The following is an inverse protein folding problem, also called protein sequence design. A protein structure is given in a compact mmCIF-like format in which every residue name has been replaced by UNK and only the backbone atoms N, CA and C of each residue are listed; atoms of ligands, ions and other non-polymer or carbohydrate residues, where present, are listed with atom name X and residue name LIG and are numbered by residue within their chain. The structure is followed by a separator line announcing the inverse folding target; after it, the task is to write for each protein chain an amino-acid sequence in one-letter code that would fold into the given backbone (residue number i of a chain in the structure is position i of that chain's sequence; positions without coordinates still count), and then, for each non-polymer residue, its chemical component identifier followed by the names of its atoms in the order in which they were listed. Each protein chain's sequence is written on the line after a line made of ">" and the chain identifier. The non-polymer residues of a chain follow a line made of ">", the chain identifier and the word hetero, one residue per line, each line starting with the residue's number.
data_IF_407837358248
#
_entry.id   IF_407837358248
#
_cell.length_a   1.000
_cell.length_b   1.000
_cell.length_c   1.000
_cell.angle_alpha   90.00
_cell.angle_beta   90.00
_cell.angle_gamma   90.00
#
_symmetry.space_group_name_H-M   'P 1'
#
loop_
_entity.id
_entity.type
_entity.pdbx_description
1 polymer ?
#
# COMPACT_ATOMS: atom_id res chain seq x y z
N UNK A 1 -13.55 -31.31 -5.09
CA UNK A 1 -13.19 -30.36 -4.92
C UNK A 1 -13.70 -29.47 -5.06
N UNK A 2 -14.35 -28.72 -6.18
CA UNK A 2 -14.61 -27.25 -6.68
C UNK A 2 -16.08 -27.06 -6.25
N UNK A 3 -17.12 -28.19 -5.90
CA UNK A 3 -18.62 -28.04 -5.30
C UNK A 3 -17.74 -27.56 -3.27
N UNK A 4 -16.75 -28.29 -3.03
CA UNK A 4 -16.57 -27.59 -1.74
C UNK A 4 -15.87 -26.51 -1.66
N UNK A 5 -15.02 -25.80 -2.52
CA UNK A 5 -14.51 -24.36 -2.80
C UNK A 5 -16.04 -23.22 -3.26
N UNK A 6 -16.74 -23.62 -3.56
CA UNK A 6 -17.53 -22.78 -4.29
C UNK A 6 -18.69 -22.88 -3.44
N UNK A 7 -19.40 -23.61 -3.21
CA UNK A 7 -20.50 -24.14 -2.44
C UNK A 7 -20.90 -23.81 -0.86
N UNK A 8 -19.31 -24.40 -0.50
CA UNK A 8 -19.38 -24.56 1.05
C UNK A 8 -18.65 -23.35 1.79
N UNK A 9 -17.06 -23.39 1.04
CA UNK A 9 -16.20 -22.48 1.62
C UNK A 9 -16.16 -21.28 1.26
N UNK A 10 -16.16 -20.45 0.06
CA UNK A 10 -16.42 -19.27 -0.25
C UNK A 10 -17.53 -18.56 0.60
N UNK A 11 -18.66 -19.36 0.22
CA UNK A 11 -20.02 -18.84 1.22
C UNK A 11 -19.77 -18.48 2.79
N UNK A 12 -18.65 -19.53 3.19
CA UNK A 12 -18.66 -19.51 4.69
C UNK A 12 -17.54 -18.54 5.53
N UNK A 13 -16.29 -18.43 4.40
CA UNK A 13 -15.99 -17.16 4.50
C UNK A 13 -16.01 -16.07 4.15
N UNK A 14 -17.48 -15.34 2.98
CA UNK A 14 -18.47 -14.54 3.45
C UNK A 14 -19.03 -14.17 4.73
N UNK A 15 -19.64 -15.42 5.44
CA UNK A 15 -21.07 -15.30 6.41
C UNK A 15 -19.42 -14.87 7.34
N UNK A 16 -17.91 -15.35 7.77
CA UNK A 16 -17.04 -15.17 8.82
C UNK A 16 -16.51 -13.27 8.69
N UNK A 17 -17.31 -12.50 7.59
CA UNK A 17 -16.95 -11.46 7.63
C UNK A 17 -15.55 -10.89 7.01
N UNK A 18 -15.31 -11.99 5.78
CA UNK A 18 -14.19 -11.70 5.31
C UNK A 18 -14.14 -10.67 4.45
N UNK A 19 -13.20 -9.74 4.21
CA UNK A 19 -13.07 -8.41 3.67
C UNK A 19 -13.25 -8.63 1.90
N UNK A 20 -14.51 -8.04 1.74
CA UNK A 20 -14.87 -8.14 -0.04
C UNK A 20 -13.59 -8.41 -0.72
N UNK A 21 -12.36 -7.05 -0.80
CA UNK A 21 -11.29 -7.48 -1.43
C UNK A 21 -10.55 -8.71 -1.74
N UNK A 22 -10.57 -9.23 -0.09
CA UNK A 22 -10.03 -10.45 0.01
C UNK A 22 -10.66 -11.54 -0.25
N UNK A 23 -12.00 -11.72 -0.18
CA UNK A 23 -13.10 -12.44 -0.52
C UNK A 23 -12.76 -12.69 -2.47
N UNK A 24 -13.03 -11.56 -3.27
CA UNK A 24 -12.77 -11.05 -4.26
C UNK A 24 -11.37 -11.98 -4.62
N UNK A 25 -10.68 -11.91 -4.13
CA UNK A 25 -8.98 -12.65 -4.52
C UNK A 25 -9.40 -13.93 -4.33
N UNK A 26 -10.05 -14.48 -3.86
CA UNK A 26 -10.35 -16.06 -3.19
C UNK A 26 -10.85 -16.60 -4.33
N UNK A 27 -11.89 -16.25 -4.73
CA UNK A 27 -13.21 -16.25 -5.75
C UNK A 27 -12.26 -16.49 -7.24
N UNK A 28 -11.20 -15.69 -7.23
CA UNK A 28 -10.39 -15.14 -9.00
C UNK A 28 -9.65 -16.47 -8.56
N UNK A 29 -8.63 -16.77 -7.45
CA UNK A 29 -7.90 -17.93 -7.59
C UNK A 29 -8.48 -19.46 -7.16
N UNK A 30 -9.55 -19.42 -7.04
CA UNK A 30 -10.62 -20.59 -6.60
C UNK A 30 -11.03 -20.48 -8.72
N UNK A 31 -11.67 -19.36 -9.00
CA UNK A 31 -11.93 -19.62 -10.50
C UNK A 31 -11.24 -20.06 -11.39
N UNK A 32 -9.79 -19.17 -11.36
CA UNK A 32 -9.44 -19.29 -12.72
C UNK A 32 -7.71 -20.08 -12.54
N UNK A 33 -7.83 -20.75 -11.42
CA UNK A 33 -6.29 -21.42 -11.02
C UNK A 33 -6.35 -22.85 -10.47
N UNK A 34 -7.54 -22.51 -9.01
CA UNK A 34 -7.31 -24.00 -8.72
C UNK A 34 -8.37 -24.94 -9.03
N UNK A 35 -9.78 -24.64 -9.50
CA UNK A 35 -10.56 -25.22 -9.90
C UNK A 35 -10.49 -26.00 -11.09
N UNK A 36 -9.58 -25.28 -12.43
CA UNK A 36 -9.61 -25.61 -13.56
C UNK A 36 -8.68 -26.90 -13.24
N UNK A 37 -7.88 -26.85 -12.73
CA UNK A 37 -7.04 -28.11 -11.98
C UNK A 37 -6.96 -29.13 -11.24
N UNK A 38 -7.32 -28.75 -10.02
CA UNK A 38 -8.13 -29.24 -8.74
C UNK A 38 -9.39 -29.71 -8.84
N UNK A 39 -10.43 -29.22 -9.68
CA UNK A 39 -11.80 -29.17 -9.01
C UNK A 39 -12.76 -30.35 -9.27
N UNK A 40 -12.11 -31.27 -10.42
CA UNK A 40 -12.74 -32.78 -10.19
C UNK A 40 -11.78 -33.83 -9.97
N UNK A 41 -11.12 -33.30 -8.73
CA UNK A 41 -10.92 -34.70 -7.90
C UNK A 41 -11.46 -34.86 -6.85
N UNK A 42 -11.88 -35.71 -5.87
CA UNK A 42 -12.88 -35.64 -4.64
C UNK A 42 -11.48 -35.11 -3.36
N UNK A 43 -12.39 -34.31 -2.67
CA UNK A 43 -11.65 -33.64 -1.58
C UNK A 43 -10.48 -34.68 -0.56
N UNK A 44 -11.06 -36.23 -0.35
CA UNK A 44 -10.47 -36.86 0.11
C UNK A 44 -9.18 -37.23 -0.33
N UNK A 45 -9.25 -37.61 -1.60
CA UNK A 45 -8.01 -38.40 -2.54
C UNK A 45 -6.78 -36.76 -2.92
N UNK A 46 -7.21 -35.67 -2.36
CA UNK A 46 -6.20 -34.91 -2.63
C UNK A 46 -4.90 -34.80 -1.98
N UNK A 47 -3.84 -34.89 -2.73
CA UNK A 47 -2.60 -34.99 -2.81
C UNK A 47 -1.69 -34.13 -2.45
N UNK A 48 -0.04 -34.33 -1.95
CA UNK A 48 0.46 -33.17 -1.73
C UNK A 48 1.27 -32.83 -3.43
N UNK A 49 1.33 -34.04 -4.26
CA UNK A 49 1.63 -34.01 -5.50
C UNK A 49 0.46 -33.28 -6.59
N UNK A 50 -0.73 -33.63 -6.29
CA UNK A 50 -1.52 -32.80 -7.01
C UNK A 50 -0.99 -31.76 -7.31
N UNK A 51 -0.53 -30.85 -5.83
CA UNK A 51 -0.17 -29.37 -5.55
C UNK A 51 0.58 -28.77 -6.24
N UNK A 52 1.63 -29.89 -5.94
CA UNK A 52 3.34 -29.56 -7.03
C UNK A 52 2.91 -29.27 -8.25
N UNK A 53 2.29 -30.43 -9.12
CA UNK A 53 2.07 -30.55 -10.52
C UNK A 53 0.87 -29.24 -10.23
N UNK A 54 0.41 -28.22 -9.68
CA UNK A 54 -0.49 -27.11 -10.01
C UNK A 54 0.46 -26.37 -9.87
N UNK A 55 1.58 -26.33 -9.15
CA UNK A 55 2.67 -25.35 -9.06
C UNK A 55 3.42 -25.11 -10.06
N UNK A 56 3.80 -26.29 -10.70
CA UNK A 56 5.05 -26.33 -11.86
C UNK A 56 4.08 -26.13 -12.87
N UNK A 57 2.62 -26.64 -13.51
CA UNK A 57 1.86 -25.82 -14.21
C UNK A 57 1.77 -24.49 -14.17
N UNK A 58 1.67 -23.92 -13.40
CA UNK A 58 1.49 -22.23 -13.05
C UNK A 58 2.73 -21.45 -13.42
N UNK A 59 4.03 -22.53 -12.97
CA UNK A 59 5.43 -21.76 -13.12
C UNK A 59 5.49 -21.73 -15.03
N UNK A 60 5.08 -22.86 -15.45
CA UNK A 60 4.79 -23.14 -17.19
C UNK A 60 4.38 -22.06 -17.63
N UNK A 61 3.26 -21.64 -17.38
CA UNK A 61 2.50 -20.14 -18.01
C UNK A 61 3.23 -19.16 -17.31
N UNK A 62 4.24 -18.70 -17.00
CA UNK A 62 4.65 -17.97 -16.43
C UNK A 62 4.64 -16.61 -15.51
N UNK A 63 3.53 -17.28 -14.69
CA UNK A 63 2.84 -16.90 -13.05
C UNK A 63 4.18 -16.72 -12.28
N UNK A 64 4.09 -15.16 -11.64
CA UNK A 64 5.25 -15.57 -10.53
C UNK A 64 4.91 -16.21 -9.45
N UNK A 65 6.74 -16.33 -8.82
CA UNK A 65 6.41 -17.10 -7.85
C UNK A 65 5.50 -16.40 -6.57
N UNK A 66 5.07 -15.45 -6.75
CA UNK A 66 4.18 -14.44 -5.48
C UNK A 66 2.91 -15.08 -5.84
N UNK A 67 2.37 -14.77 -6.75
CA UNK A 67 1.23 -15.01 -7.25
C UNK A 67 0.52 -16.78 -6.82
N UNK A 68 1.64 -17.62 -7.35
CA UNK A 68 1.79 -19.33 -7.20
C UNK A 68 1.56 -19.26 -5.03
N UNK A 69 2.45 -18.84 -4.34
CA UNK A 69 2.05 -18.18 -2.84
C UNK A 69 0.69 -17.95 -2.51
N UNK A 70 0.41 -16.99 -3.31
CA UNK A 70 -0.72 -16.85 -2.55
C UNK A 70 -2.45 -17.55 -2.95
N UNK A 71 -2.32 -18.18 -4.31
CA UNK A 71 -2.90 -19.82 -4.56
C UNK A 71 -2.50 -20.73 -3.35
N UNK A 72 -1.31 -21.07 -3.00
CA UNK A 72 -0.96 -22.10 -2.19
C UNK A 72 -1.75 -21.70 -0.91
N UNK A 73 -1.97 -20.27 0.10
CA UNK A 73 -2.33 -19.87 0.89
C UNK A 73 -3.72 -20.46 0.88
N UNK A 74 -4.60 -19.86 -0.10
CA UNK A 74 -5.98 -20.17 -0.43
C UNK A 74 -6.10 -22.02 -0.07
N UNK A 75 -5.82 -22.64 -1.24
CA UNK A 75 -5.78 -24.06 -0.78
C UNK A 75 -5.20 -24.53 0.58
N UNK A 76 -4.41 -24.03 1.18
CA UNK A 76 -3.93 -24.25 2.45
C UNK A 76 -4.84 -24.08 3.67
N UNK A 77 -5.33 -22.78 3.61
CA UNK A 77 -6.27 -22.12 4.61
C UNK A 77 -7.76 -23.27 3.95
N UNK A 78 -8.12 -22.67 3.06
CA UNK A 78 -9.24 -24.03 2.48
C UNK A 78 -9.36 -25.59 3.11
N UNK A 79 -8.23 -26.18 3.43
CA UNK A 79 -7.88 -27.06 3.02
C UNK A 79 -7.55 -27.62 4.91
N UNK A 80 -7.14 -26.70 5.91
CA UNK A 80 -7.31 -26.31 7.00
C UNK A 80 -8.82 -26.40 7.89
N UNK A 81 -9.60 -25.54 7.06
CA UNK A 81 -10.53 -25.42 7.22
C UNK A 81 -11.60 -26.71 7.02
N UNK A 82 -11.38 -27.68 5.87
CA UNK A 82 -11.94 -29.19 5.51
C UNK A 82 -11.54 -29.92 6.78
N UNK A 83 -9.64 -29.93 6.63
CA UNK A 83 -9.64 -30.24 8.07
C UNK A 83 -9.78 -30.39 9.22
N UNK A 84 -10.53 -29.45 9.88
CA UNK A 84 -11.31 -28.84 11.40
C UNK A 84 -12.79 -29.62 10.77
N UNK A 85 -13.07 -29.33 9.73
CA UNK A 85 -15.04 -30.35 9.80
C UNK A 85 -14.77 -31.62 9.36
N UNK A 86 -13.48 -32.53 9.66
CA UNK A 86 -13.48 -34.00 9.66
C UNK A 86 -13.76 -34.52 8.02
N UNK A 87 -14.02 -33.37 6.95
CA UNK A 87 -13.68 -33.45 5.53
C UNK A 87 -12.55 -34.24 4.91
N UNK A 88 -11.67 -34.21 5.73
CA UNK A 88 -10.48 -34.71 5.02
C UNK A 88 -9.88 -35.00 6.55
N UNK A 89 -8.67 -35.81 6.40
CA UNK A 89 -8.03 -36.81 7.56
C UNK A 89 -6.70 -35.62 7.49
N UNK A 90 -5.91 -34.89 6.85
CA UNK A 90 -5.19 -33.97 6.64
C UNK A 90 -4.78 -32.95 5.85
N UNK A 91 -4.49 -31.81 6.23
CA UNK A 91 -3.91 -30.85 4.89
C UNK A 91 -3.00 -31.27 3.78
N UNK A 92 -3.53 -31.20 2.82
CA UNK A 92 -2.21 -31.50 1.62
C UNK A 92 -1.09 -30.25 1.68
N UNK A 93 -1.63 -29.51 1.62
CA UNK A 93 -1.24 -27.86 1.41
C UNK A 93 -0.15 -28.16 2.14
N UNK A 94 0.37 -28.33 3.71
CA UNK A 94 1.55 -28.37 4.47
C UNK A 94 2.55 -28.93 4.11
N UNK A 95 2.37 -30.07 3.22
CA UNK A 95 3.49 -31.29 2.44
C UNK A 95 3.56 -30.99 1.57
N UNK A 96 3.07 -29.56 0.28
CA UNK A 96 3.46 -28.98 -0.85
C UNK A 96 4.51 -28.46 -0.98
N UNK A 97 4.93 -28.59 -2.13
CA UNK A 97 6.61 -27.81 -2.35
C UNK A 97 6.32 -26.38 -2.97
N UNK A 98 5.71 -25.39 -2.25
CA UNK A 98 5.69 -23.75 -2.42
C UNK A 98 7.23 -23.24 -2.73
N UNK A 99 7.05 -22.51 -3.77
CA UNK A 99 8.34 -21.82 -4.41
C UNK A 99 8.73 -20.46 -3.42
N UNK A 100 10.04 -20.18 -3.56
CA UNK A 100 10.30 -19.38 -2.54
C UNK A 100 10.35 -18.24 -2.87
N UNK A 101 9.99 -17.13 -2.59
CA UNK A 101 9.73 -15.97 -3.09
C UNK A 101 10.59 -14.54 -2.68
N UNK A 102 11.80 -14.52 -3.86
CA UNK A 102 12.62 -13.88 -3.35
C UNK A 102 12.21 -12.14 -2.98
N UNK A 103 12.66 -11.32 -1.99
CA UNK A 103 12.02 -10.28 -1.47
C UNK A 103 12.66 -9.21 -2.56
N UNK A 104 11.54 -8.64 -3.21
CA UNK A 104 12.39 -7.61 -3.94
C UNK A 104 13.09 -6.52 -3.51
N UNK A 105 14.00 -5.56 -4.16
CA UNK A 105 14.62 -4.72 -3.24
C UNK A 105 13.88 -3.52 -4.02
N UNK A 106 14.02 -2.71 -2.61
CA UNK A 106 13.05 -1.72 -2.64
C UNK A 106 13.24 -0.47 -3.34
N UNK A 107 12.57 -0.09 -4.43
CA UNK A 107 12.96 1.31 -5.12
C UNK A 107 11.91 1.99 -4.56
N UNK A 108 12.88 3.55 -4.62
CA UNK A 108 12.13 4.46 -3.90
C UNK A 108 12.84 5.66 -4.58
N UNK A 109 12.55 6.68 -4.64
CA UNK A 109 13.12 8.17 -4.88
C UNK A 109 13.82 8.73 -4.05
N UNK A 110 14.67 9.44 -4.42
CA UNK A 110 15.17 10.31 -3.45
C UNK A 110 14.65 11.45 -3.93
N UNK A 111 14.75 12.53 -2.29
CA UNK A 111 13.70 13.49 -1.95
C UNK A 111 14.17 14.89 -3.45
N UNK A 112 15.39 15.01 -4.12
CA UNK A 112 15.44 15.31 -5.29
C UNK A 112 14.19 14.83 -6.02
N UNK A 113 14.38 13.62 -6.60
CA UNK A 113 13.50 12.80 -7.60
C UNK A 113 11.87 13.69 -7.49
N UNK A 114 12.17 12.96 -6.09
CA UNK A 114 10.43 13.64 -5.81
C UNK A 114 9.98 15.05 -5.79
N UNK A 115 10.89 15.59 -5.99
CA UNK A 115 10.95 17.48 -5.95
C UNK A 115 10.86 17.60 -7.38
N UNK A 116 11.55 16.97 -8.67
CA UNK A 116 11.26 17.26 -9.74
C UNK A 116 9.63 16.73 -10.43
N UNK A 117 9.38 15.22 -9.58
CA UNK A 117 7.94 15.22 -10.27
C UNK A 117 6.98 15.89 -9.68
N UNK A 118 6.83 16.74 -8.68
CA UNK A 118 5.89 17.13 -7.71
C UNK A 118 6.13 18.96 -9.17
N UNK A 119 7.26 19.37 -9.20
CA UNK A 119 7.33 20.15 -10.16
C UNK A 119 6.80 20.33 -11.66
N UNK A 120 6.96 18.90 -12.13
CA UNK A 120 7.14 18.80 -13.65
C UNK A 120 4.69 18.30 -13.59
N UNK A 121 4.46 17.82 -12.41
CA UNK A 121 2.73 17.62 -11.78
C UNK A 121 2.17 19.34 -11.22
N UNK A 122 3.14 20.06 -11.07
CA UNK A 122 2.54 21.28 -10.71
C UNK A 122 1.19 21.85 -11.14
N UNK A 123 1.09 21.94 -12.52
CA UNK A 123 -0.20 22.31 -13.18
C UNK A 123 -1.47 21.26 -13.30
N UNK A 124 -0.97 19.93 -13.26
CA UNK A 124 -1.90 18.99 -12.62
C UNK A 124 -2.83 19.55 -11.55
N UNK A 125 -4.26 19.10 -12.67
CA UNK A 125 -5.66 18.77 -11.32
C UNK A 125 -6.01 18.41 -10.63
N UNK A 126 -4.86 17.20 -10.29
CA UNK A 126 -4.55 16.44 -8.95
C UNK A 126 -3.37 16.68 -8.39
N UNK A 127 -2.71 17.85 -8.22
CA UNK A 127 -1.38 18.18 -8.07
C UNK A 127 -1.46 18.13 -6.31
N UNK A 128 -2.65 18.69 -6.05
CA UNK A 128 -2.87 18.39 -4.22
C UNK A 128 -3.11 17.11 -3.60
N UNK A 129 -2.85 16.03 -4.43
CA UNK A 129 -3.27 14.50 -4.42
C UNK A 129 -1.82 13.86 -4.45
N UNK A 130 -1.13 14.41 -5.93
CA UNK A 130 0.26 14.01 -5.69
C UNK A 130 1.13 14.56 -4.44
N UNK A 131 1.16 16.03 -4.22
CA UNK A 131 1.62 16.58 -3.14
C UNK A 131 1.25 15.81 -1.62
N UNK A 132 -0.20 15.59 -1.56
CA UNK A 132 -0.59 15.05 -0.52
C UNK A 132 -0.41 12.87 -0.25
N UNK A 133 -0.09 12.68 -0.90
CA UNK A 133 0.81 11.85 -1.29
C UNK A 133 2.08 11.54 -0.76
N UNK A 134 3.13 12.80 -1.49
CA UNK A 134 4.43 12.47 -1.00
C UNK A 134 4.71 12.97 0.46
N UNK A 135 3.99 13.93 0.92
CA UNK A 135 4.31 14.61 2.07
C UNK A 135 3.57 13.77 3.39
N UNK A 136 3.03 12.90 2.77
CA UNK A 136 2.43 12.14 4.37
C UNK A 136 2.33 10.28 4.27
N UNK A 137 2.99 9.97 3.30
CA UNK A 137 3.05 8.57 2.94
C UNK A 137 1.29 8.17 2.75
N UNK A 138 0.57 8.46 2.58
CA UNK A 138 -0.67 7.69 2.84
C UNK A 138 -1.11 6.88 1.73
N UNK A 139 -1.61 5.56 2.40
CA UNK A 139 -1.91 4.57 0.66
C UNK A 139 -2.73 5.33 -0.55
N UNK A 140 -2.97 4.73 -0.88
CA UNK A 140 -3.64 5.18 -2.23
C UNK A 140 -5.27 4.97 -1.88
N UNK A 141 -5.18 4.02 -0.96
CA UNK A 141 -7.38 3.34 -1.03
C UNK A 141 -7.37 4.95 0.21
N UNK A 142 -6.15 5.27 0.68
CA UNK A 142 -6.82 6.42 1.81
C UNK A 142 -6.88 7.48 1.13
N UNK A 143 -6.22 7.92 0.14
CA UNK A 143 -6.28 9.28 -0.95
C UNK A 143 -7.47 9.50 -1.18
N UNK A 144 -7.54 8.07 -2.10
CA UNK A 144 -8.68 8.59 -2.68
C UNK A 144 -10.31 7.93 -1.64
N UNK A 145 -9.55 7.87 -0.67
CA UNK A 145 -11.54 7.84 -0.02
C UNK A 145 -11.36 8.92 0.91
N UNK A 146 -10.36 10.05 1.39
CA UNK A 146 -10.70 11.13 1.73
C UNK A 146 -11.59 11.85 1.85
N UNK A 147 -12.63 12.56 2.42
CA UNK A 147 -14.04 13.38 2.17
C UNK A 147 -13.22 14.67 2.85
N UNK A 148 -14.00 15.64 2.56
CA UNK A 148 -13.64 17.21 3.26
C UNK A 148 -13.59 17.13 4.90
N UNK A 149 -15.48 16.36 5.16
CA UNK A 149 -15.07 16.35 6.65
C UNK A 149 -13.88 15.86 7.43
N UNK A 150 -13.55 14.98 6.82
CA UNK A 150 -12.03 14.57 7.34
C UNK A 150 -11.05 15.63 7.18
N UNK A 151 -11.16 16.39 6.40
CA UNK A 151 -10.25 17.38 6.48
C UNK A 151 -9.90 18.85 6.96
N UNK A 152 -9.04 19.22 7.93
CA UNK A 152 -9.10 20.32 8.55
C UNK A 152 -8.23 21.15 8.35
N UNK A 153 -8.22 22.26 8.30
CA UNK A 153 -7.61 22.91 7.07
C UNK A 153 -6.85 24.22 7.93
N UNK A 154 -7.79 24.51 8.95
CA UNK A 154 -7.19 25.73 9.91
C UNK A 154 -6.70 24.93 10.44
N UNK A 155 -6.90 23.96 11.21
CA UNK A 155 -5.47 23.32 12.21
C UNK A 155 -4.34 22.58 11.19
N UNK A 156 -4.32 22.46 9.95
CA UNK A 156 -3.67 21.45 9.33
C UNK A 156 -3.63 20.40 9.78
N UNK A 157 -4.31 19.25 9.41
CA UNK A 157 -4.78 18.12 9.40
C UNK A 157 -5.62 17.18 8.56
N UNK A 158 -5.42 16.05 8.67
CA UNK A 158 -6.18 15.36 7.93
C UNK A 158 -6.27 13.51 8.62
N UNK A 159 -7.33 13.45 8.89
CA UNK A 159 -7.90 12.12 9.30
C UNK A 159 -8.44 11.48 8.63
N UNK A 160 -8.34 10.53 8.66
CA UNK A 160 -7.82 8.49 8.23
C UNK A 160 -9.29 8.13 8.71
N UNK A 161 -10.36 7.95 7.95
CA UNK A 161 -11.52 7.43 8.54
C UNK A 161 -11.70 6.64 7.77
N UNK A 162 -11.57 6.52 6.63
CA UNK A 162 -12.26 5.59 5.31
C UNK A 162 -10.93 5.20 4.18
N UNK A 163 -10.97 4.39 3.38
CA UNK A 163 -10.00 3.71 2.45
C UNK A 163 -11.07 3.26 1.14
N UNK A 164 -10.61 3.70 -0.10
CA UNK A 164 -11.23 2.97 -1.45
C UNK A 164 -10.65 1.99 -1.87
N UNK A 165 -10.88 0.77 -1.70
CA UNK A 165 -10.44 -0.44 -2.40
C UNK A 165 -11.03 -0.60 -3.35
N UNK A 166 -10.07 -1.79 -4.60
CA UNK A 166 -10.97 -2.68 -5.44
C UNK A 166 -11.29 -3.56 -4.79
N UNK A 167 -12.65 -4.17 -5.26
CA UNK A 167 -12.81 -5.66 -4.75
C UNK A 167 -13.52 -6.41 -6.02
N UNK A 168 -13.07 -6.62 -6.70
CA UNK A 168 -13.38 -7.78 -7.59
C UNK A 168 -13.66 -6.51 -8.94
N UNK A 169 -14.37 -6.55 -9.76
CA UNK A 169 -14.85 -5.33 -10.33
C UNK A 169 -15.60 -4.05 -9.65
N UNK A 170 -15.62 -4.30 -8.50
CA UNK A 170 -15.99 -3.03 -7.88
C UNK A 170 -15.11 -2.40 -7.21
N UNK A 171 -15.31 -1.09 -6.78
CA UNK A 171 -14.49 -0.08 -6.06
C UNK A 171 -15.96 -0.06 -4.44
N UNK A 172 -15.12 -0.33 -3.34
CA UNK A 172 -15.53 -0.45 -2.00
C UNK A 172 -14.90 0.40 -1.49
N UNK A 173 -15.56 1.45 -0.61
CA UNK A 173 -15.10 2.37 0.26
C UNK A 173 -15.66 1.35 1.64
N UNK A 174 -14.72 1.61 2.31
CA UNK A 174 -14.69 0.94 4.16
C UNK A 174 -13.79 1.28 5.24
N UNK A 175 -13.74 0.83 6.18
CA UNK A 175 -13.15 1.46 6.99
C UNK A 175 -11.18 1.04 6.62
N UNK A 176 -10.34 1.61 7.32
CA UNK A 176 -9.10 1.43 7.88
C UNK A 176 -8.47 -0.01 7.63
N UNK A 177 -7.83 -1.30 7.42
CA UNK A 177 -7.78 -1.94 7.67
C UNK A 177 -7.37 -2.67 8.94
N UNK A 178 -6.84 -1.85 9.49
CA UNK A 178 -6.80 -2.23 11.07
C UNK A 178 -7.10 -0.58 12.14
N UNK A 179 -7.21 -0.96 13.10
CA UNK A 179 -7.15 0.53 13.98
C UNK A 179 -6.16 1.34 13.87
N UNK A 180 -4.63 0.71 14.02
CA UNK A 180 -4.05 2.03 13.92
C UNK A 180 -4.22 2.40 12.38
N UNK A 181 -5.13 2.29 11.51
CA UNK A 181 -4.73 2.91 10.30
C UNK A 181 -6.18 4.13 10.97
N UNK A 182 -6.79 4.38 11.25
CA UNK A 182 -7.74 5.52 12.07
C UNK A 182 -6.38 6.02 12.63
N UNK A 183 -5.81 7.49 12.50
CA UNK A 183 -4.92 8.19 12.55
C UNK A 183 -4.80 9.36 11.93
N UNK A 184 -4.72 10.59 12.80
CA UNK A 184 -4.74 12.03 12.31
C UNK A 184 -3.47 12.23 11.99
N UNK A 185 -3.17 13.05 10.82
CA UNK A 185 -1.71 13.24 10.37
C UNK A 185 -2.03 14.69 9.82
N UNK A 186 -0.82 15.53 10.48
CA UNK A 186 -0.62 16.83 10.34
C UNK A 186 0.02 17.03 8.92
N UNK A 187 -0.38 18.06 8.84
CA UNK A 187 0.21 19.16 7.28
C UNK A 187 0.98 19.69 7.37
N UNK A 188 1.87 19.61 6.70
CA UNK A 188 2.49 21.22 5.93
C UNK A 188 1.76 22.04 6.17
N UNK A 189 2.23 23.52 5.74
CA UNK A 189 1.78 24.66 5.18
C UNK A 189 1.37 24.42 3.61
N UNK A 190 2.38 24.40 2.80
CA UNK A 190 2.45 24.03 1.45
C UNK A 190 1.59 23.31 0.89
N UNK A 191 1.07 21.64 1.55
CA UNK A 191 0.13 20.66 1.83
C UNK A 191 -1.17 21.07 1.33
N UNK A 192 -1.74 21.89 2.74
CA UNK A 192 -3.03 22.71 3.33
C UNK A 192 -3.26 23.34 2.36
N UNK A 193 -2.07 24.59 1.91
CA UNK A 193 -2.59 25.74 0.83
C UNK A 193 -2.90 24.69 -0.52
N UNK A 194 -2.35 23.88 -1.11
CA UNK A 194 -2.52 22.98 -2.02
C UNK A 194 -4.08 22.47 -2.03
N UNK A 195 -4.36 21.98 -0.99
CA UNK A 195 -5.61 21.46 -0.58
C UNK A 195 -6.64 22.43 -0.73
N UNK A 196 -6.45 23.66 -0.07
CA UNK A 196 -7.50 25.34 -0.40
C UNK A 196 -7.88 25.53 -1.62
N UNK A 197 -6.62 25.65 -2.72
CA UNK A 197 -6.69 25.76 -4.24
C UNK A 197 -7.57 24.54 -4.86
N UNK A 198 -7.47 23.24 -4.62
CA UNK A 198 -8.02 22.26 -4.69
C UNK A 198 -9.18 21.90 -4.46
N UNK A 199 -9.78 22.23 -3.25
CA UNK A 199 -11.12 22.94 -2.94
C UNK A 199 -11.72 23.50 -3.71
N UNK A 200 -11.43 24.66 -3.94
CA UNK A 200 -11.81 26.28 -4.98
C UNK A 200 -11.72 25.86 -5.97
N UNK A 201 -10.90 24.71 -6.91
CA UNK A 201 -11.26 24.35 -8.21
C UNK A 201 -12.27 23.46 -8.27
N UNK A 202 -12.61 22.69 -7.50
CA UNK A 202 -13.54 21.59 -6.86
C UNK A 202 -14.93 21.84 -6.89
N UNK A 203 -14.82 23.37 -6.25
CA UNK A 203 -16.00 24.05 -6.37
C UNK A 203 -16.64 24.78 -7.87
N UNK A 204 -15.69 25.40 -8.18
CA UNK A 204 -15.82 25.84 -9.77
C UNK A 204 -16.12 25.00 -11.20
N UNK A 205 -16.01 23.67 -10.85
CA UNK A 205 -16.30 22.31 -11.23
C UNK A 205 -17.86 22.00 -10.99
N UNK A 206 -18.13 21.75 -9.63
CA UNK A 206 -19.51 21.99 -9.39
C UNK A 206 -20.64 22.68 -10.25
N UNK A 207 -20.17 23.93 -9.98
CA UNK A 207 -20.95 24.60 -10.56
C UNK A 207 -21.05 25.07 -12.20
N UNK A 208 -19.86 24.43 -13.07
CA UNK A 208 -20.01 24.36 -14.24
C UNK A 208 -20.72 23.19 -14.78
N UNK A 209 -20.84 21.93 -13.96
CA UNK A 209 -21.48 20.91 -14.34
C UNK A 209 -22.82 20.38 -13.66
N UNK A 210 -22.99 22.06 -12.91
CA UNK A 210 -24.20 21.85 -12.22
C UNK A 210 -24.73 20.49 -11.65
N UNK A 211 -26.21 20.39 -12.00
CA UNK A 211 -26.76 19.16 -11.60
C UNK A 211 -26.84 17.86 -11.70
N UNK A 212 -25.43 17.55 -12.49
CA UNK A 212 -24.92 16.60 -13.09
C UNK A 212 -23.79 15.95 -12.49
N UNK A 213 -23.41 16.97 -11.47
CA UNK A 213 -22.52 16.59 -10.61
C UNK A 213 -22.52 15.49 -9.61
N UNK A 214 -21.78 14.39 -9.80
CA UNK A 214 -21.73 13.74 -8.43
C UNK A 214 -21.12 14.23 -7.26
N UNK A 215 -21.67 14.75 -6.47
CA UNK A 215 -21.31 15.27 -5.23
C UNK A 215 -21.39 14.01 -4.26
N UNK A 216 -20.14 13.09 -4.05
CA UNK A 216 -19.37 11.97 -3.38
C UNK A 216 -19.04 11.94 -2.09
N UNK A 217 -18.61 13.81 -1.60
CA UNK A 217 -18.31 14.58 -0.40
C UNK A 217 -16.63 14.02 -0.36
N UNK A 218 -16.14 13.29 -1.66
CA UNK A 218 -14.56 12.97 -1.48
C UNK A 218 -13.57 13.85 -1.81
N UNK A 219 -12.83 14.31 -1.37
CA UNK A 219 -11.67 15.50 -1.80
C UNK A 219 -11.19 15.46 -3.57
N UNK A 220 -10.56 13.83 -3.80
CA UNK A 220 -10.28 13.62 -5.01
C UNK A 220 -11.12 12.50 -5.59
N UNK A 221 -11.67 13.72 -6.46
CA UNK A 221 -12.37 12.99 -8.20
C UNK A 221 -12.37 13.60 -9.44
N UNK A 222 -13.24 12.77 -10.03
CA UNK A 222 -12.70 13.05 -11.55
C UNK A 222 -13.56 14.75 -11.64
N UNK A 223 -13.50 14.91 -12.93
CA UNK A 223 -14.27 16.53 -12.85
C UNK A 223 -16.22 16.82 -12.90
N UNK A 224 -15.92 15.38 -13.20
CA UNK A 224 -18.17 15.32 -12.96
C UNK A 224 -18.12 15.11 -11.21
N UNK A 225 -17.31 14.90 -10.56
CA UNK A 225 -17.19 14.43 -9.34
C UNK A 225 -17.58 12.90 -8.73
N UNK A 226 -17.51 12.47 -9.95
CA UNK A 226 -17.23 10.81 -9.77
C UNK A 226 -15.92 10.22 -9.26
N UNK A 227 -16.07 9.33 -8.56
CA UNK A 227 -15.13 8.81 -7.97
C UNK A 227 -13.74 8.43 -8.91
N UNK A 228 -12.94 8.93 -8.18
CA UNK A 228 -11.65 8.05 -9.12
C UNK A 228 -11.22 6.79 -8.88
N UNK A 229 -11.45 5.96 -9.91
CA UNK A 229 -11.24 4.70 -10.08
C UNK A 229 -9.26 4.31 -9.89
N UNK A 230 -9.14 3.51 -8.36
CA UNK A 230 -7.94 2.90 -8.18
C UNK A 230 -6.86 3.00 -9.03
N UNK A 231 -7.22 2.14 -10.46
CA UNK A 231 -6.14 1.72 -11.41
C UNK A 231 -5.95 2.53 -11.73
N UNK A 232 -7.26 3.76 -12.26
CA UNK A 232 -6.54 5.19 -12.95
C UNK A 232 -5.59 5.96 -12.55
N UNK A 233 -5.86 6.24 -11.36
CA UNK A 233 -5.52 6.79 -10.35
C UNK A 233 -3.33 6.64 -10.64
N UNK A 234 -3.30 5.36 -10.38
CA UNK A 234 -2.09 4.44 -10.45
C UNK A 234 -1.79 4.93 -11.79
N UNK A 235 -2.47 4.67 -12.76
CA UNK A 235 -1.79 4.90 -14.18
C UNK A 235 -1.19 5.82 -14.26
N UNK A 236 -2.13 6.97 -14.04
CA UNK A 236 -1.86 8.80 -14.01
C UNK A 236 -0.28 8.82 -13.47
N UNK A 237 0.24 8.54 -12.35
CA UNK A 237 1.18 8.49 -11.54
C UNK A 237 2.06 7.96 -12.46
N UNK A 238 2.05 6.76 -13.12
CA UNK A 238 2.68 6.21 -13.99
C UNK A 238 3.35 6.65 -15.24
N UNK A 239 1.75 7.73 -15.64
CA UNK A 239 2.63 8.84 -16.79
C UNK A 239 3.03 9.54 -16.18
N UNK A 240 2.86 10.05 -15.55
CA UNK A 240 3.77 11.57 -15.22
C UNK A 240 5.39 10.91 -14.80
N UNK A 241 5.39 10.19 -14.05
CA UNK A 241 7.01 9.85 -13.74
C UNK A 241 7.54 9.39 -14.88
N UNK A 242 6.61 9.19 -16.24
CA UNK A 242 7.62 8.66 -16.69
C UNK A 242 8.12 9.44 -17.71
N UNK A 243 7.26 10.99 -18.24
CA UNK A 243 7.42 12.09 -18.95
C UNK A 243 8.53 12.75 -18.21
N UNK A 244 8.53 12.52 -16.94
CA UNK A 244 10.12 12.79 -16.25
C UNK A 244 11.14 12.27 -16.70
N UNK A 245 11.21 11.17 -16.97
CA UNK A 245 12.12 10.72 -16.96
C UNK A 245 12.85 9.68 -15.79
N UNK A 246 12.13 9.45 -14.54
CA UNK A 246 12.10 9.21 -13.52
C UNK A 246 12.19 7.71 -13.16
N UNK A 247 12.72 7.16 -12.07
CA UNK A 247 12.70 5.64 -12.56
C UNK A 247 11.75 5.53 -11.84
N UNK A 248 10.87 4.26 -12.91
CA UNK A 248 10.15 3.38 -12.45
C UNK A 248 9.84 2.58 -10.93
N UNK A 249 8.76 3.82 -10.21
CA UNK A 249 7.96 2.64 -9.17
C UNK A 249 6.49 2.98 -8.82
N UNK A 250 6.34 1.94 -8.39
CA UNK A 250 4.85 2.18 -8.12
C UNK A 250 4.17 3.70 -7.19
N UNK A 251 3.02 3.79 -7.39
CA UNK A 251 2.45 4.90 -6.70
C UNK A 251 2.82 4.58 -5.31
N UNK A 252 2.77 2.88 -4.71
CA UNK A 252 2.52 2.45 -3.02
C UNK A 252 4.19 2.73 -2.52
N UNK A 253 5.31 3.27 -3.61
CA UNK A 253 6.63 3.17 -3.51
C UNK A 253 6.51 4.91 -3.14
N UNK A 254 6.00 5.45 -3.22
CA UNK A 254 6.01 7.15 -2.89
C UNK A 254 5.95 7.07 -1.28
N UNK A 255 4.97 6.27 -0.95
CA UNK A 255 4.93 6.01 0.72
C UNK A 255 6.56 5.36 1.09
N UNK A 256 6.87 4.70 0.36
CA UNK A 256 8.32 3.76 0.88
C UNK A 256 9.30 5.04 0.64
N UNK A 257 8.91 6.15 -0.43
CA UNK A 257 10.11 7.45 -0.58
C UNK A 257 9.89 8.26 0.73
N UNK A 258 8.33 8.58 1.25
CA UNK A 258 8.47 9.40 2.11
C UNK A 258 9.44 8.91 3.66
N UNK A 259 8.70 7.70 4.03
CA UNK A 259 9.35 7.08 5.12
C UNK A 259 10.61 6.69 5.10
N UNK A 260 11.14 6.52 4.22
CA UNK A 260 12.96 6.78 3.61
C UNK A 260 13.30 8.01 4.61
N UNK A 261 13.03 9.04 3.49
CA UNK A 261 13.82 10.56 3.83
C UNK A 261 13.18 10.81 4.67
N UNK A 262 12.01 10.50 5.69
CA UNK A 262 11.83 10.75 6.88
C UNK A 262 12.38 10.72 7.74
N UNK A 263 12.95 8.85 7.71
CA UNK A 263 14.19 8.00 8.44
C UNK A 263 15.47 9.01 8.41
N UNK A 264 15.73 9.32 7.23
CA UNK A 264 17.09 9.86 6.87
C UNK A 264 17.34 11.20 7.46
N UNK A 265 16.06 11.81 7.41
CA UNK A 265 15.90 13.26 8.48
C UNK A 265 15.95 13.43 9.79
N UNK A 266 16.54 12.20 10.10
CA UNK A 266 16.03 11.73 11.71
C UNK A 266 14.38 11.84 12.49
N UNK A 267 13.75 11.32 11.62
CA UNK A 267 12.53 11.44 12.17
C UNK A 267 12.26 10.36 13.23
N UNK A 268 12.16 10.05 14.60
CA UNK A 268 11.88 8.70 14.89
C UNK A 268 11.16 7.83 14.63
N UNK A 269 11.60 6.23 14.36
CA UNK A 269 11.12 5.40 13.77
C UNK A 269 9.64 5.07 14.87
N UNK A 270 9.63 5.77 15.45
CA UNK A 270 7.68 5.08 16.48
C UNK A 270 6.95 6.24 15.68
N UNK A 271 7.35 7.17 15.58
CA UNK A 271 6.51 8.34 14.89
C UNK A 271 6.21 8.20 13.45
N UNK A 272 7.04 7.80 12.53
CA UNK A 272 6.98 7.57 11.29
C UNK A 272 5.90 6.45 11.03
N UNK A 273 6.29 5.50 11.84
CA UNK A 273 5.19 3.97 12.02
C UNK A 273 3.87 4.55 12.32
N UNK A 274 3.45 5.65 12.97
CA UNK A 274 2.18 5.75 13.53
C UNK A 274 1.56 7.05 12.38
N UNK A 275 2.43 8.03 11.60
CA UNK A 275 2.08 8.92 10.52
C UNK A 275 1.83 7.72 9.35
N UNK A 276 2.54 6.94 8.80
CA UNK A 276 2.24 5.83 8.30
C UNK A 276 0.79 4.60 8.50
N UNK A 277 1.19 4.29 9.53
CA UNK A 277 -0.34 3.61 10.09
C UNK A 277 0.11 2.26 10.05
N UNK A 278 1.62 1.85 10.55
CA UNK A 278 1.95 0.45 10.09
C UNK A 278 1.65 -0.13 11.60
N UNK A 279 1.70 -1.77 11.82
CA UNK A 279 1.36 -2.21 12.79
C UNK A 279 1.96 -2.57 13.49
N UNK A 280 3.20 -2.56 13.25
CA UNK A 280 4.34 -2.24 14.06
C UNK A 280 5.49 -1.42 13.46
N UNK A 281 6.47 -0.97 14.78
CA UNK A 281 7.83 -0.20 14.00
C UNK A 281 9.01 -1.33 13.71
N UNK A 282 8.82 -2.60 13.93
CA UNK A 282 9.62 -3.59 13.13
C UNK A 282 9.32 -3.67 11.92
N UNK A 283 8.28 -3.27 11.59
CA UNK A 283 7.93 -3.11 9.83
C UNK A 283 8.43 -2.53 9.25
N UNK A 284 8.21 -1.10 9.69
CA UNK A 284 9.03 0.19 9.43
C UNK A 284 10.92 -0.15 9.38
N UNK A 285 11.01 -0.65 10.49
CA UNK A 285 12.97 -0.83 10.11
C UNK A 285 13.03 -1.95 9.42
N UNK A 286 12.10 -2.95 9.27
CA UNK A 286 12.40 -3.95 7.83
C UNK A 286 12.45 -3.17 6.61
N UNK A 287 11.52 -3.02 6.38
CA UNK A 287 11.84 -2.27 5.17
C UNK A 287 12.34 -1.20 4.80
N UNK A 288 13.41 -0.41 5.87
CA UNK A 288 13.71 0.64 5.27
C UNK A 288 15.73 0.04 5.86
N UNK A 289 15.68 -0.53 6.62
CA UNK A 289 17.10 -1.07 6.79
C UNK A 289 18.04 -0.92 5.70
N UNK A 290 17.84 -1.09 4.21
CA UNK A 290 18.46 -0.63 3.79
C UNK A 290 19.18 0.54 3.06
N UNK A 291 18.13 1.87 4.06
CA UNK A 291 18.63 3.61 4.21
C UNK A 291 19.79 3.29 5.38
N UNK A 292 19.75 2.52 5.83
CA UNK A 292 20.61 2.89 7.01
C UNK A 292 22.37 2.99 6.74
N UNK A 293 22.59 2.95 6.09
CA UNK A 293 24.47 3.17 5.79
C UNK A 293 24.60 4.33 6.26
N UNK A 294 23.79 5.04 5.87
CA UNK A 294 24.04 6.86 5.94
C UNK A 294 23.55 6.75 7.53
N UNK A 295 22.60 6.69 7.93
CA UNK A 295 22.40 6.79 9.56
C UNK A 295 23.26 6.21 10.62
N UNK A 296 24.45 4.93 10.06
CA UNK A 296 24.71 4.45 10.96
C UNK A 296 26.12 5.36 10.96
N UNK A 297 26.64 5.89 9.87
CA UNK A 297 28.06 6.82 9.94
C UNK A 297 27.65 7.95 10.64
N UNK A 298 26.05 8.77 11.00
CA UNK A 298 25.42 9.77 11.10
C UNK A 298 25.68 9.35 13.05
N UNK A 299 25.26 8.42 12.99
CA UNK A 299 25.15 7.53 14.44
C UNK A 299 26.14 7.58 15.09
N UNK A 300 27.34 7.17 14.57
CA UNK A 300 28.85 6.67 15.11
C UNK A 300 29.43 8.54 15.17
N UNK A 301 29.53 9.25 14.44
CA UNK A 301 29.90 10.66 14.62
C UNK A 301 29.08 11.45 15.65
N UNK A 302 27.94 11.46 15.74
CA UNK A 302 26.98 12.04 16.75
C UNK A 302 27.51 11.26 18.51
N UNK A 303 27.82 9.95 18.59
CA UNK A 303 28.12 9.49 19.31
C UNK A 303 29.04 9.71 20.07
N UNK A 304 30.16 9.58 19.20
CA UNK A 304 31.71 9.98 19.28
C UNK A 304 31.91 11.70 19.37
N UNK A 305 31.10 12.23 19.36
CA UNK A 305 30.90 13.77 19.65
C UNK A 305 30.80 13.78 21.12
N UNK A 306 29.66 13.09 21.43
CA UNK A 306 28.77 13.28 22.96
C UNK A 306 30.08 12.37 23.58
N UNK A 307 30.77 11.45 23.23
CA UNK A 307 31.32 10.28 24.39
C UNK A 307 33.04 11.55 24.79
N UNK A 308 33.26 11.69 23.34
CA UNK A 308 34.59 12.23 23.25
C UNK A 308 35.21 14.16 23.97
N UNK A 309 33.35 14.73 23.49
CA UNK A 309 33.71 16.31 23.52
C UNK A 309 34.35 16.87 22.41
N UNK A 310 33.66 17.60 21.91
CA UNK A 310 33.86 18.97 20.63
C UNK A 310 35.52 19.09 21.48
N UNK A 311 36.34 18.69 20.78
CA UNK A 311 38.06 19.28 21.11
C UNK A 311 37.64 20.80 19.97
N UNK A 312 37.33 21.43 20.43
CA UNK A 312 37.99 22.83 20.18
C UNK A 312 39.34 23.22 19.72
N UNK A 313 39.31 22.77 18.29
CA UNK A 313 40.28 22.92 17.41
C UNK A 313 40.78 24.10 17.42
N UNK A 314 41.63 25.45 17.84
CA UNK A 314 41.98 26.52 17.65
C UNK A 314 42.05 27.86 18.07
N UNK A 315 42.60 27.78 19.27
CA UNK A 315 43.37 28.79 19.67
C UNK A 315 44.66 29.10 19.28
N UNK A 316 44.89 29.99 17.86
CA UNK A 316 45.87 29.88 17.32
C UNK A 316 46.37 31.53 18.56
N UNK A 317 47.60 31.37 19.27
CA UNK A 317 47.67 32.06 19.90
C UNK A 317 49.17 32.94 18.95
N UNK A 318 49.09 34.34 18.70
CA UNK A 318 49.95 34.82 18.24
C UNK A 318 51.28 35.11 18.89
N UNK A 319 52.60 34.68 18.37
CA UNK A 319 53.49 35.23 18.95
C UNK A 319 53.94 36.53 19.22
N UNK A 320 54.19 36.85 20.36
CA UNK A 320 55.29 38.23 20.70
C UNK A 320 56.50 38.46 20.25
#
# INVERSE_FOLDING_TARGET
>A
MAIYLAEHWLPAMQARGLRPSTLARYESHVRCAITPALGGLRLQALMPTHLNKLYSDLRAMGRAPKTIRNIHGVLSKALADAERLGLVGRNAARLADVPAVARPKLQVWSPEQTRAFLAAVADDRLFAAWLLAATTGMRRGELLGLRWPDVDLDVGGVRIAQARVRAGNQVVAGEPKTARGRRTIALDPATAAALRQHRKRQAEELLQVGPGYADSGLVFTMPDGSPIHPNRFSLWFRRHARTVGLPAIRLHDIRHSYATAGLAAGVPPKVMSERLGHATVAFTLDIYTSALPAMDKSAADVVAELILGTKEVGGSRPAR
#
